data_IF_787796902357
#
_entry.id   IF_787796902357
#
_cell.length_a   1.000
_cell.length_b   1.000
_cell.length_c   1.000
_cell.angle_alpha   90.00
_cell.angle_beta   90.00
_cell.angle_gamma   90.00
#
_symmetry.space_group_name_H-M   'P 1'
#
loop_
_entity.id
_entity.type
_entity.pdbx_description
1 polymer ?
#
# COMPACT_ATOMS: atom_id res chain seq x y z
N UNK A 1 28.11 23.87 -19.93
CA UNK A 1 27.46 23.34 -18.82
C UNK A 1 27.03 23.59 -17.88
N UNK A 2 25.14 23.17 -17.74
CA UNK A 2 24.52 23.53 -16.28
C UNK A 2 23.62 22.48 -16.34
N UNK A 3 23.40 21.16 -15.63
CA UNK A 3 22.42 20.53 -15.64
C UNK A 3 21.27 20.91 -15.06
N UNK A 4 20.23 21.27 -15.86
CA UNK A 4 18.94 21.66 -15.10
C UNK A 4 18.18 20.28 -14.15
N UNK A 5 18.37 19.95 -13.15
CA UNK A 5 17.95 19.02 -12.08
C UNK A 5 16.56 19.26 -12.78
N UNK A 6 15.87 18.37 -13.50
CA UNK A 6 14.45 18.54 -13.25
C UNK A 6 13.58 17.70 -12.14
N UNK A 7 13.45 19.10 -11.64
CA UNK A 7 12.31 18.91 -10.13
C UNK A 7 11.01 18.75 -10.86
N UNK A 8 10.76 17.38 -10.63
CA UNK A 8 9.72 16.55 -11.17
C UNK A 8 8.45 17.80 -9.92
N UNK A 9 7.36 18.65 -10.78
CA UNK A 9 6.20 18.71 -10.20
C UNK A 9 5.49 17.60 -9.93
N UNK A 10 5.27 17.34 -8.43
CA UNK A 10 4.13 16.93 -8.01
C UNK A 10 3.33 18.03 -7.77
N UNK A 11 2.21 18.32 -9.21
CA UNK A 11 1.55 19.22 -9.11
C UNK A 11 0.27 19.09 -8.35
N UNK A 12 -0.55 18.02 -7.68
CA UNK A 12 -1.17 17.89 -6.89
C UNK A 12 -1.35 17.54 -5.39
N UNK A 13 -1.20 18.49 -4.80
CA UNK A 13 -1.31 18.17 -3.13
C UNK A 13 -1.34 16.87 -3.02
N UNK A 14 -0.41 16.19 -1.84
CA UNK A 14 -0.66 14.21 -2.08
C UNK A 14 -2.14 13.94 -1.50
N UNK A 15 -3.14 13.78 -2.03
CA UNK A 15 -4.13 13.41 -1.39
C UNK A 15 -4.58 13.01 -0.57
N UNK A 16 -5.83 13.55 0.33
CA UNK A 16 -5.66 13.73 2.03
C UNK A 16 -6.06 12.25 2.35
N UNK A 17 -5.22 11.61 3.15
CA UNK A 17 -5.49 9.86 4.04
C UNK A 17 -6.72 9.51 3.86
N UNK A 18 -7.67 10.56 4.40
CA UNK A 18 -9.55 10.35 4.42
C UNK A 18 -9.85 10.09 3.16
N UNK A 19 -9.22 10.53 1.48
CA UNK A 19 -9.88 10.38 0.86
C UNK A 19 -9.77 9.38 0.03
N UNK A 20 -8.23 8.63 0.63
CA UNK A 20 -7.56 7.05 0.36
C UNK A 20 -8.45 6.49 1.18
N UNK A 21 -8.87 6.90 1.76
CA UNK A 21 -9.46 5.53 2.95
C UNK A 21 -10.96 5.74 2.26
N UNK A 22 -11.79 5.90 1.82
CA UNK A 22 -12.47 6.37 1.15
C UNK A 22 -13.31 5.62 0.15
N UNK A 23 -11.81 5.71 -0.95
CA UNK A 23 -11.47 5.18 -1.69
C UNK A 23 -11.39 3.87 -1.83
N UNK A 24 -10.76 3.61 -1.11
CA UNK A 24 -10.56 1.93 -1.10
C UNK A 24 -11.43 1.35 -0.08
N UNK A 25 -12.84 1.78 0.70
CA UNK A 25 -13.84 1.34 1.27
C UNK A 25 -14.75 1.51 -0.04
N UNK A 26 -14.82 2.43 -0.87
CA UNK A 26 -15.53 2.17 -2.28
C UNK A 26 -14.78 1.34 -3.25
N UNK A 27 -14.20 1.08 -3.24
CA UNK A 27 -13.25 -0.19 -4.43
C UNK A 27 -14.04 -1.14 -4.73
N UNK A 28 -14.22 -1.51 -5.17
CA UNK A 28 -14.92 -2.57 -5.61
C UNK A 28 -14.73 -3.86 -6.47
N UNK A 29 -13.53 -3.51 -6.56
CA UNK A 29 -12.18 -4.83 -7.51
C UNK A 29 -11.31 -4.51 -6.75
N UNK A 30 -10.11 -5.46 -7.06
CA UNK A 30 -8.64 -5.68 -6.75
C UNK A 30 -7.84 -4.24 -7.18
N UNK A 31 -7.75 -3.85 -8.98
CA UNK A 31 -7.20 -2.79 -9.03
C UNK A 31 -7.12 -1.45 -8.67
N UNK A 32 -8.22 -1.06 -8.31
CA UNK A 32 -8.56 0.16 -7.18
C UNK A 32 -8.26 -0.51 -6.25
N UNK A 33 -7.96 -1.44 -5.62
CA UNK A 33 -7.48 -1.47 -4.21
C UNK A 33 -5.86 -1.40 -4.01
N UNK A 34 -5.60 -2.09 -5.02
CA UNK A 34 -4.16 -1.99 -5.32
C UNK A 34 -3.42 -0.53 -5.64
N UNK A 35 -4.03 0.11 -6.57
CA UNK A 35 -4.00 1.68 -7.22
C UNK A 35 -4.03 2.26 -5.58
N UNK A 36 -4.99 2.87 -4.97
CA UNK A 36 -5.27 3.20 -3.34
C UNK A 36 -4.06 3.13 -2.89
N UNK A 37 -3.78 1.86 -2.65
CA UNK A 37 -2.95 1.30 -1.47
C UNK A 37 -1.10 1.70 -2.20
N UNK A 38 -0.82 1.53 -3.19
CA UNK A 38 0.12 2.35 -4.20
C UNK A 38 0.24 3.85 -3.46
N UNK A 39 -0.80 4.26 -3.87
CA UNK A 39 -0.62 5.79 -3.43
C UNK A 39 -0.51 6.02 -2.23
N UNK A 40 -1.06 5.18 -0.87
CA UNK A 40 -1.18 5.17 0.68
C UNK A 40 0.34 4.61 0.61
N UNK A 41 0.96 4.14 0.37
CA UNK A 41 2.56 3.66 0.37
C UNK A 41 3.15 4.87 -0.07
N UNK A 42 3.20 5.63 -0.74
CA UNK A 42 4.06 7.01 -1.48
C UNK A 42 3.69 8.11 0.18
N UNK A 43 2.26 8.39 0.21
CA UNK A 43 2.11 8.87 1.18
C UNK A 43 2.64 9.18 2.96
N UNK A 44 4.06 8.00 3.39
CA UNK A 44 4.70 7.60 4.85
C UNK A 44 3.64 7.80 5.40
N UNK A 45 2.00 7.89 5.44
CA UNK A 45 1.45 8.28 6.58
C UNK A 45 0.96 6.88 8.02
N UNK A 46 1.68 7.00 8.58
CA UNK A 46 1.86 5.75 10.09
C UNK A 46 0.13 5.54 10.03
N UNK A 47 0.11 4.32 10.75
CA UNK A 47 -0.98 3.57 10.69
C UNK A 47 -1.64 2.37 9.94
N UNK A 48 -1.34 0.96 10.20
CA UNK A 48 -1.81 0.16 9.06
C UNK A 48 -2.90 -0.26 9.97
N UNK A 49 -3.58 0.01 10.83
CA UNK A 49 -4.62 -0.46 11.37
C UNK A 49 -6.09 -0.76 10.88
N UNK A 50 -6.22 0.24 9.71
CA UNK A 50 -7.08 0.54 8.97
C UNK A 50 -7.21 -0.44 7.66
N UNK A 51 -5.70 -0.90 7.28
CA UNK A 51 -5.45 -2.11 6.57
C UNK A 51 -5.70 -3.33 6.53
N UNK A 52 -5.91 -3.86 8.12
CA UNK A 52 -6.04 -4.52 8.75
C UNK A 52 -6.90 -5.53 8.35
N UNK A 53 -8.40 -5.15 7.59
CA UNK A 53 -9.44 -5.90 7.14
C UNK A 53 -8.91 -6.60 5.65
N UNK A 54 -7.81 -6.09 4.89
CA UNK A 54 -7.37 -6.09 3.63
C UNK A 54 -6.45 -7.16 3.71
N UNK A 55 -6.20 -8.31 4.77
CA UNK A 55 -5.27 -8.89 5.20
C UNK A 55 -6.37 -10.64 4.96
N UNK A 56 -7.30 -10.16 5.67
CA UNK A 56 -8.15 -11.34 4.79
C UNK A 56 -8.98 -11.27 3.17
N UNK A 57 -8.55 -10.31 2.46
CA UNK A 57 -9.02 -10.41 1.04
C UNK A 57 -8.47 -11.62 0.55
N UNK A 58 -9.75 -12.29 -0.30
CA UNK A 58 -9.71 -13.55 -0.93
C UNK A 58 -8.92 -13.51 -2.56
N UNK A 59 -8.52 -12.03 -3.12
CA UNK A 59 -7.42 -11.80 -3.52
C UNK A 59 -5.67 -11.71 -3.23
N UNK A 60 -5.20 -12.43 -4.38
CA UNK A 60 -3.25 -12.98 -3.60
C UNK A 60 -3.02 -11.54 -3.93
N UNK A 61 -3.15 -10.71 -5.48
CA UNK A 61 -2.73 -9.58 -5.65
C UNK A 61 -2.81 -8.18 -4.72
N UNK A 62 -3.80 -8.35 -3.92
CA UNK A 62 -4.30 -6.92 -3.16
C UNK A 62 -3.43 -7.70 -1.42
N UNK A 63 -3.23 -9.10 -1.31
CA UNK A 63 -2.51 -9.28 -0.50
C UNK A 63 -0.63 -8.84 -0.49
N UNK A 64 -0.51 -8.97 -1.50
CA UNK A 64 1.03 -9.08 -2.09
C UNK A 64 1.32 -7.60 -2.21
N UNK A 65 0.25 -6.92 -3.02
CA UNK A 65 0.43 -5.23 -2.43
C UNK A 65 0.60 -4.54 -1.58
N UNK A 66 -0.55 -5.57 -0.37
CA UNK A 66 -0.79 -4.93 1.19
C UNK A 66 1.02 -5.19 1.57
N UNK A 67 1.44 -6.32 1.22
CA UNK A 67 3.17 -7.19 1.78
C UNK A 67 3.90 -5.40 1.43
N UNK A 68 4.05 -5.33 0.34
CA UNK A 68 4.55 -4.39 -0.30
C UNK A 68 4.57 -3.15 0.36
N UNK A 69 3.43 -2.25 1.12
CA UNK A 69 2.79 -1.15 1.84
C UNK A 69 3.47 -1.24 3.02
N UNK A 70 3.48 -2.78 3.83
CA UNK A 70 3.70 -2.87 5.04
C UNK A 70 5.14 -2.69 4.85
N UNK A 71 5.89 -2.77 4.04
CA UNK A 71 7.43 -3.08 4.46
C UNK A 71 7.80 -1.12 4.97
N UNK A 72 7.34 -0.27 3.76
CA UNK A 72 7.37 1.14 3.81
C UNK A 72 6.84 1.41 5.26
N UNK A 73 5.52 0.80 5.95
CA UNK A 73 5.03 1.35 7.06
C UNK A 73 5.55 0.96 8.30
N UNK A 74 5.97 1.91 8.96
CA UNK A 74 6.60 1.94 10.35
C UNK A 74 5.80 1.55 11.15
N UNK A 75 5.93 0.34 11.87
CA UNK A 75 4.81 0.17 13.31
C UNK A 75 4.55 -1.05 13.34
N UNK A 76 3.98 -1.58 14.66
CA UNK A 76 3.70 -2.85 15.57
C UNK A 76 2.68 -3.57 14.49
N UNK A 77 1.85 -2.83 14.33
CA UNK A 77 0.48 -3.27 13.68
C UNK A 77 0.54 -3.64 11.96
N UNK A 78 1.86 -2.88 11.14
CA UNK A 78 2.38 -2.95 10.14
C UNK A 78 2.95 -4.75 10.12
N UNK A 79 4.13 -4.75 11.15
CA UNK A 79 4.56 -6.01 11.63
C UNK A 79 3.66 -7.37 11.54
N UNK A 80 2.51 -7.14 12.63
CA UNK A 80 1.70 -7.78 12.96
C UNK A 80 0.71 -8.48 11.44
N UNK A 81 0.63 -7.61 10.90
CA UNK A 81 -0.15 -7.45 9.49
C UNK A 81 0.58 -8.17 8.63
N UNK A 82 1.60 -8.35 8.31
CA UNK A 82 2.66 -9.15 7.73
C UNK A 82 2.81 -10.32 8.04
N UNK A 83 3.15 -10.49 9.60
CA UNK A 83 3.14 -11.97 9.84
C UNK A 83 1.87 -12.72 9.69
N UNK A 84 0.67 -12.14 9.62
CA UNK A 84 -0.72 -12.96 9.41
C UNK A 84 -0.79 -13.26 7.82
N UNK A 85 -0.55 -12.31 7.10
CA UNK A 85 -0.64 -12.33 5.37
C UNK A 85 0.51 -13.77 5.46
N UNK A 86 1.86 -13.55 5.92
CA UNK A 86 2.86 -14.78 5.58
C UNK A 86 2.14 -16.32 6.46
N UNK A 87 1.21 -15.90 7.22
CA UNK A 87 0.37 -17.56 7.67
C UNK A 87 -0.59 -17.82 6.73
N UNK A 88 -0.90 -16.79 6.40
CA UNK A 88 -2.45 -17.22 5.14
C UNK A 88 -1.85 -17.58 3.65
N UNK A 89 -0.55 -17.29 3.51
CA UNK A 89 -0.01 -17.60 2.04
C UNK A 89 1.18 -18.01 1.96
N UNK A 90 0.76 -19.91 1.94
CA UNK A 90 2.33 -20.58 1.80
C UNK A 90 2.67 -20.82 0.23
N UNK A 91 2.38 -19.95 -0.66
CA UNK A 91 2.93 -20.11 -1.58
C UNK A 91 3.22 -18.64 -2.56
N UNK A 92 4.54 -17.76 -1.95
CA UNK A 92 5.62 -18.27 -3.01
C UNK A 92 6.28 -16.82 -2.97
N UNK A 93 7.77 -17.01 -3.17
CA UNK A 93 9.06 -15.58 -2.88
C UNK A 93 8.67 -14.93 -4.12
N UNK A 94 9.56 -14.13 -4.35
CA UNK A 94 9.78 -12.86 -5.43
C UNK A 94 8.67 -12.62 -6.02
N UNK A 95 8.52 -11.19 -5.81
CA UNK A 95 7.86 -10.28 -6.50
C UNK A 95 8.70 -8.53 -6.22
N UNK A 96 9.83 -8.98 -7.05
CA UNK A 96 10.71 -7.34 -7.20
C UNK A 96 9.55 -6.64 -7.40
N UNK A 97 9.88 -5.34 -7.33
CA UNK A 97 9.50 -3.58 -7.19
C UNK A 97 8.18 -3.31 -7.38
N UNK A 98 8.32 -2.69 -6.28
CA UNK A 98 7.20 -1.38 -6.25
C UNK A 98 7.90 -0.37 -5.46
#
# INVERSE_FOLDING_TARGET
MAKLRRRFPYDEPPKPKLELMMRLRTASTADEIIDVLCELGQGRRGGAEELAYLADHPDPDVRDTLESVLRVYRGREARRLRERLQLSDPTAPDADNC
#
